data_IF_414292668625
#
_entry.id   IF_414292668625
#
_cell.length_a   1.000
_cell.length_b   1.000
_cell.length_c   1.000
_cell.angle_alpha   90.00
_cell.angle_beta   90.00
_cell.angle_gamma   90.00
#
_symmetry.space_group_name_H-M   'P 1'
#
loop_
_entity.id
_entity.type
_entity.pdbx_description
1 polymer ?
#
# COMPACT_ATOMS: atom_id res chain seq x y z
N UNK A 1 10.61 -27.72 11.49
CA UNK A 1 9.60 -26.92 10.49
C UNK A 1 9.84 -25.48 11.05
N UNK A 2 9.35 -24.88 9.93
CA UNK A 2 9.21 -23.36 10.13
C UNK A 2 8.78 -23.06 11.47
N UNK A 3 9.34 -22.41 12.73
CA UNK A 3 8.64 -22.15 13.57
C UNK A 3 7.29 -21.05 13.06
N UNK A 4 6.52 -21.40 14.18
CA UNK A 4 4.88 -20.32 14.28
C UNK A 4 5.15 -19.12 14.69
N UNK A 5 6.56 -18.49 14.98
CA UNK A 5 7.16 -17.06 15.65
C UNK A 5 7.97 -16.64 14.67
N UNK A 6 7.59 -15.14 14.41
CA UNK A 6 8.03 -14.38 12.92
C UNK A 6 8.44 -13.00 14.19
N UNK A 7 9.55 -12.50 13.80
CA UNK A 7 10.14 -11.05 14.15
C UNK A 7 9.75 -10.28 13.59
N UNK A 8 8.84 -9.52 13.66
CA UNK A 8 8.31 -7.95 12.58
C UNK A 8 8.87 -6.87 13.44
N UNK A 9 9.35 -6.20 12.00
CA UNK A 9 9.30 -4.39 12.37
C UNK A 9 8.61 -3.42 12.58
N UNK A 10 8.66 -3.28 13.59
CA UNK A 10 7.12 -2.25 13.70
C UNK A 10 7.43 -0.70 13.85
N UNK A 11 6.39 0.36 13.62
CA UNK A 11 7.00 1.44 12.61
C UNK A 11 6.59 2.18 14.55
N UNK A 12 7.83 2.12 15.67
CA UNK A 12 8.04 2.50 16.79
C UNK A 12 9.08 3.03 17.17
N UNK A 13 10.00 3.46 17.67
CA UNK A 13 11.37 4.09 18.37
C UNK A 13 11.41 3.44 19.19
N UNK A 14 11.93 1.92 18.89
CA UNK A 14 12.07 0.77 19.33
C UNK A 14 13.27 0.07 18.77
N UNK A 15 14.54 -0.38 18.93
CA UNK A 15 15.73 -0.93 18.13
C UNK A 15 15.07 -2.69 18.67
N UNK A 16 14.25 -2.82 19.33
CA UNK A 16 14.07 -4.28 19.13
C UNK A 16 13.30 -4.78 18.24
N UNK A 17 13.27 -5.83 17.64
CA UNK A 17 12.30 -6.35 16.94
C UNK A 17 10.94 -6.96 17.67
N UNK A 18 9.65 -7.46 17.13
CA UNK A 18 8.71 -7.86 17.81
C UNK A 18 8.04 -8.83 17.35
N UNK A 19 8.16 -10.00 18.29
CA UNK A 19 8.08 -11.50 18.14
C UNK A 19 6.84 -11.53 18.12
N UNK A 20 6.28 -12.37 17.00
CA UNK A 20 4.21 -12.39 16.57
C UNK A 20 4.43 -13.44 16.69
N UNK A 21 2.93 -13.97 16.62
CA UNK A 21 2.57 -15.95 15.95
C UNK A 21 1.68 -15.42 15.06
N UNK A 22 2.29 -16.66 13.89
CA UNK A 22 1.45 -16.97 13.51
C UNK A 22 -0.31 -17.86 13.24
N UNK A 23 -1.05 -17.22 12.75
CA UNK A 23 -2.33 -17.93 12.80
C UNK A 23 -2.07 -19.13 12.12
N UNK A 24 -3.05 -20.02 12.43
CA UNK A 24 -3.09 -21.30 12.15
C UNK A 24 -3.40 -21.16 10.15
N UNK A 25 -4.14 -20.91 9.93
CA UNK A 25 -4.45 -20.41 8.81
C UNK A 25 -3.06 -20.05 7.41
N UNK A 26 -2.16 -19.22 8.16
CA UNK A 26 -0.33 -18.97 7.39
C UNK A 26 0.18 -20.32 7.76
N UNK A 27 0.15 -21.02 8.59
CA UNK A 27 1.62 -21.80 8.96
C UNK A 27 2.14 -22.41 8.10
N UNK A 28 1.25 -22.84 6.53
CA UNK A 28 1.91 -23.66 5.67
C UNK A 28 2.70 -22.39 4.62
N UNK A 29 2.34 -20.96 5.08
CA UNK A 29 2.63 -20.20 4.46
C UNK A 29 4.37 -19.87 4.32
N UNK A 30 4.91 -19.88 3.59
CA UNK A 30 6.38 -19.64 3.55
C UNK A 30 6.58 -18.37 3.47
N UNK A 31 6.97 -17.44 4.58
CA UNK A 31 6.69 -16.11 4.27
C UNK A 31 8.18 -15.34 4.00
N UNK A 32 8.54 -14.49 2.85
CA UNK A 32 9.69 -13.60 2.72
C UNK A 32 9.85 -12.16 3.23
N UNK A 33 11.06 -12.34 3.91
CA UNK A 33 11.79 -10.70 4.80
C UNK A 33 11.18 -9.40 3.39
N UNK A 34 10.66 -8.64 4.11
CA UNK A 34 9.83 -7.44 3.17
C UNK A 34 8.51 -7.61 3.39
N UNK A 35 7.86 -8.48 3.70
CA UNK A 35 6.39 -8.36 3.58
C UNK A 35 6.04 -8.23 4.43
N UNK A 36 4.67 -6.92 4.53
CA UNK A 36 4.40 -6.29 5.12
C UNK A 36 2.84 -7.19 5.75
N UNK A 37 2.88 -7.13 7.03
CA UNK A 37 1.79 -7.61 8.09
C UNK A 37 1.14 -6.60 8.88
N UNK A 38 -0.23 -7.05 9.14
CA UNK A 38 -0.87 -6.00 10.35
C UNK A 38 -1.07 -6.69 11.68
N UNK A 39 0.08 -5.88 12.55
CA UNK A 39 0.16 -6.73 13.85
C UNK A 39 -0.65 -5.92 14.91
N UNK A 40 -1.45 -6.34 16.02
CA UNK A 40 -1.39 -5.73 17.34
C UNK A 40 -0.59 -4.98 18.25
N UNK A 41 -0.73 -3.47 18.37
CA UNK A 41 0.69 -2.79 18.81
C UNK A 41 -0.41 -2.09 20.01
N UNK A 42 -0.21 -2.63 21.22
CA UNK A 42 -1.12 -1.83 22.48
C UNK A 42 -2.40 -1.82 22.27
N UNK A 43 -2.87 -0.66 22.04
CA UNK A 43 -4.56 -0.76 21.64
C UNK A 43 -5.23 -0.55 20.09
N UNK A 44 -3.81 -0.20 19.36
CA UNK A 44 -4.11 -0.11 18.00
C UNK A 44 -3.57 -1.26 16.90
N UNK A 45 -3.82 -0.84 15.81
CA UNK A 45 -2.90 -2.33 14.53
C UNK A 45 -2.67 -1.32 13.91
N UNK A 46 -1.11 -1.85 13.73
CA UNK A 46 -0.17 -1.16 12.71
C UNK A 46 0.24 -2.17 11.66
N UNK A 47 1.01 -1.71 10.64
CA UNK A 47 1.43 -2.22 9.68
C UNK A 47 3.40 -2.10 10.45
N UNK A 48 3.16 -3.30 10.68
CA UNK A 48 4.87 -3.95 10.59
C UNK A 48 5.59 -4.49 9.22
N UNK A 49 6.99 -4.83 9.07
CA UNK A 49 7.59 -5.75 7.78
C UNK A 49 8.07 -7.05 8.71
N UNK A 50 7.51 -8.24 8.36
CA UNK A 50 7.94 -9.29 8.52
C UNK A 50 9.64 -9.20 8.03
N UNK A 51 10.06 -9.99 8.88
CA UNK A 51 11.84 -9.27 9.03
C UNK A 51 12.70 -11.31 8.91
N UNK A 52 12.44 -11.66 9.79
CA UNK A 52 12.84 -13.10 9.99
C UNK A 52 12.01 -14.35 11.17
N UNK A 53 11.97 -15.42 10.66
CA UNK A 53 11.08 -16.42 11.48
C UNK A 53 12.56 -16.11 13.12
N UNK A 54 11.31 -16.19 14.54
CA UNK A 54 12.29 -15.99 15.70
C UNK A 54 12.47 -17.11 16.03
N UNK A 55 13.83 -17.60 16.59
CA UNK A 55 14.74 -18.36 16.95
C UNK A 55 13.48 -18.51 18.68
N UNK A 56 13.25 -20.01 18.53
CA UNK A 56 12.14 -20.47 19.70
C UNK A 56 13.21 -20.83 20.98
N UNK A 57 14.45 -21.09 20.74
CA UNK A 57 15.33 -20.65 22.15
C UNK A 57 15.63 -19.33 22.93
N UNK A 58 15.65 -18.54 22.02
CA UNK A 58 15.51 -17.27 22.76
C UNK A 58 14.48 -16.72 23.02
N UNK A 59 13.36 -17.23 23.00
CA UNK A 59 11.53 -16.63 23.10
C UNK A 59 11.80 -17.18 24.29
N UNK A 60 11.93 -16.29 25.23
CA UNK A 60 11.08 -16.55 27.05
C UNK A 60 9.66 -17.41 26.71
N UNK A 61 9.10 -17.90 27.71
CA UNK A 61 7.82 -18.68 27.57
C UNK A 61 6.74 -17.68 27.20
N UNK A 62 6.46 -16.61 26.53
CA UNK A 62 5.43 -15.20 26.66
C UNK A 62 4.27 -16.14 26.06
N UNK A 63 3.34 -15.67 25.66
CA UNK A 63 1.91 -15.56 25.12
C UNK A 63 1.90 -14.41 23.83
N UNK A 64 2.77 -14.54 22.78
CA UNK A 64 2.87 -14.01 21.60
C UNK A 64 1.32 -13.70 20.99
N UNK A 65 1.23 -12.25 20.73
CA UNK A 65 0.12 -12.16 19.94
C UNK A 65 0.17 -12.56 18.48
N UNK A 66 -0.94 -12.46 18.39
CA UNK A 66 -0.83 -13.27 16.50
C UNK A 66 -1.32 -11.98 15.85
N UNK A 67 -0.57 -12.12 14.68
CA UNK A 67 -0.51 -11.47 13.42
C UNK A 67 -2.64 -11.58 13.11
N UNK A 68 -2.28 -10.08 12.78
CA UNK A 68 -4.21 -10.08 11.87
C UNK A 68 -4.06 -10.23 10.42
N UNK A 69 -3.06 -10.39 10.14
CA UNK A 69 -3.00 -10.37 8.04
C UNK A 69 -1.55 -10.22 7.80
N UNK A 70 -1.40 -10.82 6.58
CA UNK A 70 -0.70 -10.81 5.66
C UNK A 70 -0.80 -10.12 4.36
N UNK A 71 -0.56 -8.74 4.24
CA UNK A 71 -0.59 -8.05 3.28
C UNK A 71 -0.19 -8.23 1.46
N UNK A 72 0.81 -8.48 1.78
CA UNK A 72 1.59 -8.73 0.44
C UNK A 72 2.19 -10.30 -0.23
N UNK A 73 2.20 -10.56 -1.19
CA UNK A 73 2.39 -11.88 -1.65
C UNK A 73 3.53 -12.45 -1.62
N UNK A 74 4.33 -10.99 -2.29
CA UNK A 74 5.87 -11.27 -2.31
C UNK A 74 6.06 -9.88 -1.45
N UNK A 75 7.65 -9.45 -1.69
CA UNK A 75 8.37 -8.69 -0.43
C UNK A 75 8.40 -7.20 -1.77
N UNK A 76 7.46 -6.47 -1.44
CA UNK A 76 7.39 -5.19 -2.30
C UNK A 76 8.77 -4.47 -2.73
N UNK A 77 9.87 -4.65 -1.51
CA UNK A 77 11.37 -3.81 -1.52
C UNK A 77 12.25 -5.32 -1.52
N UNK A 78 13.62 -5.25 -2.90
CA UNK A 78 14.18 -6.31 -3.10
C UNK A 78 14.97 -6.48 -1.94
N UNK A 79 15.96 -6.90 -1.84
CA UNK A 79 16.83 -7.31 -1.11
C UNK A 79 17.88 -6.20 -0.74
N UNK A 80 18.47 -5.59 -2.09
CA UNK A 80 19.18 -4.71 -1.96
C UNK A 80 18.60 -3.25 -1.00
N UNK A 81 17.53 -3.04 -1.13
CA UNK A 81 16.44 -1.95 -0.29
C UNK A 81 16.45 -2.60 1.10
N UNK A 82 16.37 -3.14 1.57
CA UNK A 82 15.95 -4.14 2.72
C UNK A 82 17.58 -4.33 3.63
N UNK A 83 18.57 -4.30 3.01
CA UNK A 83 19.96 -4.35 3.58
C UNK A 83 20.31 -2.86 3.45
N UNK A 84 19.85 -1.88 2.65
CA UNK A 84 20.10 -0.25 2.94
C UNK A 84 19.30 0.27 3.83
N UNK A 85 18.02 0.01 4.17
CA UNK A 85 17.54 0.31 5.30
C UNK A 85 18.04 -0.25 6.70
N UNK A 86 18.44 -0.94 6.73
CA UNK A 86 19.17 -1.98 7.71
C UNK A 86 20.82 -0.82 8.15
N UNK A 87 21.44 -0.77 7.18
CA UNK A 87 22.44 -0.36 7.36
C UNK A 87 22.39 0.83 7.57
N UNK A 88 21.60 1.92 7.45
CA UNK A 88 20.99 3.15 7.84
C UNK A 88 20.53 3.48 8.77
N UNK A 89 19.48 2.15 9.73
CA UNK A 89 19.35 2.07 10.88
C UNK A 89 20.82 1.80 11.64
N UNK A 90 21.49 1.19 11.13
CA UNK A 90 22.88 0.80 12.15
C UNK A 90 23.81 2.28 12.21
N UNK A 91 23.65 2.82 10.73
CA UNK A 91 24.81 3.78 10.81
C UNK A 91 23.94 5.25 11.57
N UNK A 92 22.98 5.44 11.40
CA UNK A 92 22.37 6.39 12.04
C UNK A 92 21.67 6.11 13.34
N UNK A 93 22.28 5.13 13.55
CA UNK A 93 21.53 4.48 15.28
C UNK A 93 20.24 5.13 15.04
N UNK A 94 19.22 4.78 14.31
CA UNK A 94 17.68 5.07 14.11
C UNK A 94 16.96 4.39 14.05
N UNK A 95 15.85 3.38 14.99
CA UNK A 95 15.14 2.36 15.12
C UNK A 95 14.90 1.41 13.47
N UNK A 96 15.51 0.56 13.15
CA UNK A 96 15.16 0.12 12.09
C UNK A 96 13.63 0.02 11.97
N UNK A 97 12.41 -0.14 12.53
CA UNK A 97 11.16 -0.43 12.34
C UNK A 97 10.39 0.90 11.84
N UNK A 98 11.07 2.25 12.15
CA UNK A 98 10.79 3.44 11.61
C UNK A 98 11.54 3.57 10.36
N UNK A 99 12.41 3.40 10.09
CA UNK A 99 13.74 4.08 9.14
C UNK A 99 13.17 3.04 7.75
N UNK A 100 12.52 1.27 8.10
CA UNK A 100 11.99 0.55 6.54
C UNK A 100 11.02 1.50 5.76
N UNK A 101 10.01 2.08 7.25
CA UNK A 101 8.97 2.65 6.91
C UNK A 101 8.72 3.87 5.45
N UNK A 102 10.06 4.41 6.04
CA UNK A 102 10.34 5.59 4.74
C UNK A 102 10.31 5.12 3.14
N UNK A 103 10.53 3.99 3.12
CA UNK A 103 11.19 2.90 2.15
C UNK A 103 9.65 3.05 1.24
N UNK A 104 8.75 3.08 2.03
CA UNK A 104 6.93 3.01 1.23
C UNK A 104 6.43 4.01 1.35
N UNK A 105 5.74 4.46 0.10
CA UNK A 105 4.63 5.60 0.00
C UNK A 105 3.74 5.35 1.20
N UNK A 106 2.99 6.78 1.66
CA UNK A 106 2.21 7.01 2.97
C UNK A 106 0.72 5.76 2.58
N UNK A 107 0.08 5.76 1.72
CA UNK A 107 -0.52 4.38 1.51
C UNK A 107 -0.59 3.15 1.70
N UNK A 108 1.30 2.76 1.21
CA UNK A 108 1.19 1.29 1.83
C UNK A 108 1.80 1.40 3.05
N UNK A 109 2.02 2.49 3.84
CA UNK A 109 2.26 2.59 5.48
C UNK A 109 1.02 2.39 5.95
N UNK A 110 -0.06 2.64 5.73
CA UNK A 110 -1.55 2.77 6.09
C UNK A 110 -2.26 1.42 5.93
N UNK A 111 -1.62 0.58 4.99
CA UNK A 111 -1.97 -1.07 4.84
C UNK A 111 -2.28 -1.29 3.73
N UNK A 112 -2.81 -0.55 2.38
CA UNK A 112 -3.41 -0.36 1.32
C UNK A 112 -2.48 -1.47 0.39
N UNK A 113 -3.33 -1.74 -0.51
CA UNK A 113 -2.70 -2.59 -1.75
C UNK A 113 -1.58 -1.91 -2.32
N UNK A 114 -0.62 -2.66 -3.01
CA UNK A 114 0.59 -2.01 -3.87
C UNK A 114 0.19 -2.08 -5.28
N UNK A 115 -1.01 -1.39 -5.27
CA UNK A 115 -1.70 -1.34 -7.00
C UNK A 115 -1.50 0.25 -7.23
N UNK A 116 -1.23 0.24 -8.62
CA UNK A 116 -0.86 1.97 -9.10
C UNK A 116 -2.20 2.01 -9.13
N UNK A 117 -2.39 3.75 -8.67
CA UNK A 117 -3.89 4.57 -8.80
C UNK A 117 -4.09 5.03 -9.95
N UNK A 118 -5.18 3.76 -10.77
CA UNK A 118 -5.90 3.79 -11.81
C UNK A 118 -6.81 5.30 -11.83
N UNK A 119 -6.40 5.84 -12.87
CA UNK A 119 -7.58 7.33 -12.96
C UNK A 119 -8.58 6.92 -14.91
N UNK A 120 -9.77 7.03 -14.15
CA UNK A 120 -10.58 7.23 -15.46
C UNK A 120 -10.34 8.46 -16.61
N UNK A 121 -9.62 8.13 -17.67
CA UNK A 121 -9.84 9.28 -18.64
C UNK A 121 -11.25 8.74 -19.37
N UNK A 122 -11.73 10.16 -20.19
CA UNK A 122 -12.88 10.17 -20.98
C UNK A 122 -12.07 10.55 -22.54
N UNK A 123 -12.85 9.75 -23.15
CA UNK A 123 -12.16 10.04 -24.45
C UNK A 123 -13.25 10.37 -25.45
N UNK A 124 -13.40 11.19 -26.15
CA UNK A 124 -14.47 11.36 -27.13
C UNK A 124 -14.72 10.32 -28.18
N UNK A 125 -15.99 9.87 -28.42
CA UNK A 125 -15.92 8.84 -29.41
C UNK A 125 -16.11 9.05 -30.54
N UNK A 126 -15.72 8.55 -31.96
CA UNK A 126 -16.43 8.72 -33.03
C UNK A 126 -17.41 9.33 -33.28
N UNK A 127 -18.55 8.99 -32.34
CA UNK A 127 -20.22 9.58 -32.48
C UNK A 127 -20.46 10.72 -31.72
N UNK A 128 -19.48 10.64 -30.64
CA UNK A 128 -19.35 11.97 -29.94
C UNK A 128 -18.78 12.69 -31.26
N UNK A 129 -17.71 12.81 -31.60
CA UNK A 129 -16.85 14.03 -32.24
C UNK A 129 -18.15 14.51 -33.76
N UNK A 130 -18.35 13.66 -34.43
CA UNK A 130 -19.13 13.65 -35.14
C UNK A 130 -20.93 14.52 -35.56
N UNK A 131 -21.22 14.46 -33.61
CA UNK A 131 -22.65 14.58 -33.49
C UNK A 131 -22.83 16.39 -33.47
N UNK A 132 -23.88 16.48 -33.84
CA UNK A 132 -24.36 17.80 -34.17
C UNK A 132 -24.94 18.22 -32.71
N UNK A 133 -23.70 19.40 -32.51
CA UNK A 133 -24.35 20.07 -30.98
C UNK A 133 -25.54 21.10 -31.43
N UNK A 134 -26.23 21.15 -31.87
CA UNK A 134 -27.34 21.68 -31.90
C UNK A 134 -28.50 21.56 -31.58
N UNK A 135 -28.19 19.53 -31.91
CA UNK A 135 -29.25 18.86 -31.18
C UNK A 135 -29.37 19.36 -29.32
N UNK A 136 -28.15 19.65 -28.72
CA UNK A 136 -28.00 19.64 -27.27
C UNK A 136 -28.84 21.59 -27.03
N UNK A 137 -29.17 21.73 -27.54
CA UNK A 137 -29.46 23.37 -27.03
C UNK A 137 -30.09 23.56 -25.18
N UNK A 138 -30.94 22.81 -25.03
CA UNK A 138 -31.45 22.56 -24.16
C UNK A 138 -30.27 21.93 -23.13
N UNK A 139 -29.58 21.14 -23.62
CA UNK A 139 -28.91 20.35 -22.49
C UNK A 139 -27.16 20.93 -22.43
N UNK A 140 -26.82 21.99 -21.89
CA UNK A 140 -26.14 23.07 -21.77
C UNK A 140 -24.79 22.39 -21.10
N UNK A 141 -24.78 21.95 -20.23
CA UNK A 141 -23.59 21.00 -19.41
C UNK A 141 -23.67 19.51 -20.10
N UNK A 142 -24.27 18.67 -21.19
CA UNK A 142 -23.70 17.66 -22.42
C UNK A 142 -23.03 18.37 -23.05
N UNK A 143 -23.56 19.90 -23.97
CA UNK A 143 -22.74 20.22 -24.78
C UNK A 143 -21.18 21.01 -24.69
N UNK A 144 -21.39 21.64 -23.66
CA UNK A 144 -20.12 22.37 -22.94
C UNK A 144 -18.90 20.86 -22.87
N UNK A 145 -19.92 19.78 -21.77
CA UNK A 145 -18.84 18.28 -21.66
C UNK A 145 -17.99 18.04 -23.28
N UNK A 146 -19.15 18.14 -24.28
CA UNK A 146 -19.04 17.53 -25.36
C UNK A 146 -18.27 18.47 -26.16
N UNK A 147 -18.22 19.73 -26.16
CA UNK A 147 -16.93 21.09 -26.73
C UNK A 147 -15.30 20.83 -26.13
N UNK A 148 -15.38 20.44 -24.73
CA UNK A 148 -14.12 20.49 -24.42
C UNK A 148 -14.11 19.13 -24.21
N UNK A 149 -14.24 17.75 -24.61
CA UNK A 149 -13.69 16.85 -24.59
C UNK A 149 -13.14 16.79 -26.33
N UNK A 150 -13.92 17.70 -27.34
CA UNK A 150 -13.42 17.93 -29.06
C UNK A 150 -12.28 18.71 -28.52
N UNK A 151 -12.15 19.88 -27.91
CA UNK A 151 -10.80 20.72 -27.51
C UNK A 151 -9.52 20.11 -27.33
N UNK A 152 -10.02 19.37 -25.83
CA UNK A 152 -8.71 19.11 -24.97
C UNK A 152 -8.49 17.16 -25.49
N UNK A 153 -9.26 17.09 -25.94
CA UNK A 153 -9.52 15.01 -26.31
C UNK A 153 -9.12 14.73 -25.20
N UNK A 154 -8.40 13.84 -24.16
CA UNK A 154 -8.17 12.87 -23.46
C UNK A 154 -8.00 13.83 -22.28
N UNK A 155 -9.66 13.04 -21.34
CA UNK A 155 -9.12 14.10 -20.44
C UNK A 155 -9.64 13.39 -19.30
N UNK A 156 -9.19 13.77 -18.10
CA UNK A 156 -9.21 12.73 -16.74
C UNK A 156 -10.30 13.44 -16.09
N UNK A 157 -11.27 11.88 -15.45
CA UNK A 157 -12.69 12.46 -14.60
C UNK A 157 -12.50 13.60 -13.76
N UNK A 158 -10.80 13.96 -12.67
CA UNK A 158 -11.11 14.86 -12.12
C UNK A 158 -10.90 16.19 -12.66
N UNK A 159 -10.49 16.25 -13.92
CA UNK A 159 -10.13 17.32 -14.73
C UNK A 159 -11.80 17.87 -14.85
N UNK A 160 -11.96 16.79 -15.52
CA UNK A 160 -13.81 17.14 -16.03
C UNK A 160 -14.47 17.73 -15.11
N UNK A 161 -14.68 17.38 -14.00
CA UNK A 161 -15.10 18.03 -12.56
C UNK A 161 -14.76 19.02 -12.29
N UNK A 162 -13.42 19.17 -12.64
CA UNK A 162 -12.70 20.70 -11.96
C UNK A 162 -13.10 21.77 -13.14
N UNK A 163 -13.35 21.29 -14.52
CA UNK A 163 -13.99 22.34 -15.61
C UNK A 163 -15.97 22.37 -15.49
N UNK A 164 -16.53 21.54 -14.12
CA UNK A 164 -18.11 22.05 -13.81
C UNK A 164 -18.63 21.01 -14.24
N UNK A 165 -18.06 20.34 -15.81
CA UNK A 165 -18.35 18.89 -15.72
C UNK A 165 -18.54 17.21 -15.12
N UNK A 166 -19.71 17.28 -14.17
CA UNK A 166 -19.83 16.15 -13.74
C UNK A 166 -20.46 14.67 -14.50
N UNK A 167 -20.27 13.56 -14.61
CA UNK A 167 -21.24 12.68 -15.17
C UNK A 167 -22.14 12.48 -14.03
#
# INVERSE_FOLDING_TARGET
>A
MLGDLIDVLVPIPSVERFTYKLPEKYKKKRLERGIRVSVPLRNRTVIGVFWDYSDSSKTKRTKHKLIKGILDEHPLLDNNLLELADWASRYYHHPLGEVITYFFPPSLRKGQEAKFKESIFWKITNKGDFFDLSKLNRAYKQREGLELLREKGDISQKSLKAYGVSS
#
